data_IF_314925455180
#
_entry.id   IF_314925455180
#
_cell.length_a   1.000
_cell.length_b   1.000
_cell.length_c   1.000
_cell.angle_alpha   90.00
_cell.angle_beta   90.00
_cell.angle_gamma   90.00
#
_symmetry.space_group_name_H-M   'P 1'
#
loop_
_entity.id
_entity.type
_entity.pdbx_description
1 polymer ?
#
# COMPACT_ATOMS: atom_id res chain seq x y z
N UNK A 1 -15.43 12.03 0.61
CA UNK A 1 -15.75 11.86 -1.09
C UNK A 1 -16.48 10.27 -1.35
N UNK A 2 -16.30 9.58 -0.71
CA UNK A 2 -16.70 8.21 -0.84
C UNK A 2 -15.80 7.09 -1.33
N UNK A 3 -14.31 7.75 -1.71
CA UNK A 3 -13.59 5.99 -2.07
C UNK A 3 -13.50 4.70 -1.20
N UNK A 4 -13.07 3.87 -2.03
CA UNK A 4 -12.97 2.40 -1.48
C UNK A 4 -12.03 2.82 -0.21
N UNK A 5 -10.38 3.08 -0.67
CA UNK A 5 -10.07 3.55 0.63
C UNK A 5 -8.98 4.48 0.20
N UNK A 6 -8.15 4.26 1.49
CA UNK A 6 -7.22 5.47 1.16
C UNK A 6 -5.86 5.09 1.52
N UNK A 7 -4.60 5.28 0.56
CA UNK A 7 -3.62 4.43 0.57
C UNK A 7 -2.31 5.19 1.20
N UNK A 8 -1.41 4.89 1.82
CA UNK A 8 -0.08 5.34 2.25
C UNK A 8 1.01 4.93 2.78
N UNK A 9 1.87 5.27 2.51
CA UNK A 9 3.67 4.77 2.74
C UNK A 9 3.77 4.99 4.38
N UNK A 10 4.52 3.86 4.72
CA UNK A 10 5.30 3.16 6.02
C UNK A 10 6.20 2.64 5.70
N UNK A 11 7.36 3.63 6.88
CA UNK A 11 8.79 3.34 7.15
C UNK A 11 9.03 3.19 8.36
N UNK A 12 9.99 2.11 8.74
CA UNK A 12 10.48 1.93 9.91
C UNK A 12 12.19 3.06 10.22
N UNK A 13 12.30 3.53 11.31
CA UNK A 13 13.09 4.50 11.77
C UNK A 13 14.57 3.44 11.99
N UNK A 14 15.89 4.57 11.96
CA UNK A 14 16.69 2.90 12.54
C UNK A 14 16.21 2.38 14.04
N UNK A 15 16.12 3.59 14.99
CA UNK A 15 15.61 2.70 16.10
C UNK A 15 14.32 2.12 16.07
N UNK A 16 13.43 2.18 15.13
CA UNK A 16 12.38 1.20 15.57
C UNK A 16 11.02 2.08 15.12
N UNK A 17 10.52 3.15 15.03
CA UNK A 17 9.14 3.85 14.97
C UNK A 17 9.03 4.10 13.72
N UNK A 18 7.84 3.19 13.62
CA UNK A 18 7.17 3.52 12.58
C UNK A 18 6.59 4.85 12.00
N UNK A 19 6.93 5.29 10.19
CA UNK A 19 6.55 6.72 10.59
C UNK A 19 5.85 6.98 8.87
N UNK A 20 5.33 7.38 8.59
CA UNK A 20 4.31 7.95 6.95
C UNK A 20 4.93 8.96 6.12
N UNK A 21 5.70 8.39 5.11
CA UNK A 21 6.07 8.78 4.31
C UNK A 21 6.28 8.51 2.80
N UNK A 22 6.20 8.89 1.65
CA UNK A 22 6.37 7.97 0.41
C UNK A 22 7.63 7.64 0.25
N UNK A 23 8.68 9.20 0.53
CA UNK A 23 10.14 8.94 -0.02
C UNK A 23 10.92 7.94 1.03
N UNK A 24 11.97 7.15 0.59
CA UNK A 24 12.93 6.83 1.77
C UNK A 24 13.61 8.04 2.54
N UNK A 25 14.07 9.32 2.29
CA UNK A 25 14.09 10.77 2.96
C UNK A 25 13.50 11.57 2.84
N UNK A 26 13.58 12.34 4.29
CA UNK A 26 12.90 13.55 4.19
C UNK A 26 14.29 14.53 4.16
N UNK A 27 14.38 15.43 3.33
CA UNK A 27 15.51 16.55 3.52
C UNK A 27 16.60 15.38 2.66
N UNK A 28 17.96 15.54 3.27
CA UNK A 28 19.29 14.67 3.76
C UNK A 28 18.96 13.30 4.51
N UNK A 29 17.39 13.53 5.11
CA UNK A 29 17.80 12.30 6.13
C UNK A 29 17.31 10.87 5.73
N UNK A 30 17.77 9.69 5.67
CA UNK A 30 17.17 8.74 5.50
C UNK A 30 16.55 8.03 6.16
N UNK A 31 15.37 7.52 6.25
CA UNK A 31 14.11 7.49 7.23
C UNK A 31 14.81 5.96 7.79
N UNK A 32 15.58 5.20 7.60
CA UNK A 32 15.62 3.62 7.79
C UNK A 32 16.94 3.53 8.97
N UNK A 33 17.85 4.74 8.67
CA UNK A 33 19.18 4.93 9.17
C UNK A 33 18.91 5.95 10.41
N UNK A 34 18.34 6.89 10.31
CA UNK A 34 18.05 7.67 11.45
C UNK A 34 17.24 6.96 12.59
N UNK A 35 17.23 8.35 13.54
CA UNK A 35 16.70 7.70 15.19
C UNK A 35 15.10 8.71 14.75
N UNK A 36 14.17 8.03 15.48
CA UNK A 36 12.81 8.68 15.27
C UNK A 36 12.64 10.11 16.00
N UNK A 37 13.40 10.44 16.47
CA UNK A 37 13.91 12.00 17.10
C UNK A 37 14.43 12.83 15.59
N UNK A 38 15.21 12.57 15.57
CA UNK A 38 15.70 13.28 14.23
C UNK A 38 14.71 13.14 12.61
N UNK A 39 14.31 12.02 12.76
CA UNK A 39 13.16 12.22 11.19
C UNK A 39 12.00 13.16 11.62
N UNK A 40 11.55 12.83 12.97
CA UNK A 40 10.03 13.71 13.40
C UNK A 40 10.33 14.81 13.67
N UNK A 41 11.51 15.39 13.48
CA UNK A 41 11.95 17.19 13.78
C UNK A 41 11.82 17.98 12.80
N UNK A 42 12.08 16.68 11.96
CA UNK A 42 12.18 17.43 10.72
C UNK A 42 10.17 17.92 9.87
N UNK A 43 10.86 18.69 9.00
CA UNK A 43 9.42 19.46 8.13
C UNK A 43 9.14 18.82 6.57
N UNK A 44 7.75 18.63 6.31
CA UNK A 44 7.33 18.81 5.08
C UNK A 44 7.18 19.91 4.03
N UNK A 45 7.41 19.94 3.26
CA UNK A 45 7.24 21.03 2.57
C UNK A 45 6.28 22.00 2.16
N UNK A 46 5.35 21.21 3.07
CA UNK A 46 3.89 22.11 3.36
C UNK A 46 3.95 22.85 4.77
N UNK A 47 5.29 22.49 5.66
CA UNK A 47 5.37 23.09 7.11
C UNK A 47 5.40 22.25 8.53
N UNK A 48 4.32 21.34 7.27
CA UNK A 48 3.62 20.38 8.46
C UNK A 48 5.22 19.48 8.79
N UNK A 49 4.93 18.38 10.17
CA UNK A 49 5.58 17.34 10.53
C UNK A 49 5.39 15.87 10.07
N UNK A 50 6.17 15.33 9.74
CA UNK A 50 5.95 13.69 9.59
C UNK A 50 5.37 13.45 10.20
N UNK A 51 4.19 12.58 10.06
CA UNK A 51 3.31 11.79 11.29
C UNK A 51 4.33 10.68 11.79
N UNK A 52 3.84 10.05 12.48
CA UNK A 52 4.11 8.32 13.05
C UNK A 52 2.83 7.94 12.63
N UNK A 53 2.89 6.38 12.51
CA UNK A 53 2.24 5.47 11.77
C UNK A 53 0.95 5.45 13.16
N UNK A 54 0.50 5.88 14.08
CA UNK A 54 0.06 6.55 15.28
C UNK A 54 -1.04 6.66 15.19
N UNK A 55 -0.19 8.07 15.03
CA UNK A 55 -0.88 9.68 15.08
C UNK A 55 -2.00 9.31 13.84
N UNK A 56 -1.25 8.70 12.18
CA UNK A 56 -2.45 8.67 10.99
C UNK A 56 -3.10 7.56 11.58
N UNK A 57 -3.26 6.57 12.07
CA UNK A 57 -4.05 6.02 12.26
C UNK A 57 -5.23 5.88 13.02
N UNK A 58 -4.80 7.22 14.49
CA UNK A 58 -5.68 7.74 14.83
C UNK A 58 -6.77 8.71 14.01
N UNK A 59 -6.14 9.35 13.27
CA UNK A 59 -7.46 9.74 12.25
C UNK A 59 -7.83 8.94 11.32
N UNK A 60 -7.39 8.09 11.27
CA UNK A 60 -8.03 6.79 10.13
C UNK A 60 -9.26 6.22 11.00
N UNK A 61 -9.09 5.99 12.59
CA UNK A 61 -10.02 5.81 13.45
C UNK A 61 -11.59 6.57 12.90
N UNK A 62 -11.40 7.81 12.62
CA UNK A 62 -12.34 8.87 12.08
C UNK A 62 -13.26 8.91 11.06
N UNK A 63 -12.12 7.44 10.37
CA UNK A 63 -13.13 7.71 8.88
C UNK A 63 -13.79 6.08 8.66
N UNK A 64 -14.68 5.97 7.66
CA UNK A 64 -14.91 4.80 7.16
C UNK A 64 -14.39 4.10 6.22
N UNK A 65 -13.42 4.58 5.52
CA UNK A 65 -12.68 4.46 4.60
C UNK A 65 -11.67 3.70 4.94
N UNK A 66 -11.38 2.25 3.51
CA UNK A 66 -10.82 1.07 4.07
C UNK A 66 -8.84 1.88 4.22
N UNK A 67 -7.95 1.36 5.41
CA UNK A 67 -6.82 1.77 5.32
C UNK A 67 -5.60 0.71 4.23
N UNK A 68 -5.38 1.54 3.26
CA UNK A 68 -4.51 0.11 2.37
C UNK A 68 -2.93 1.29 2.48
N UNK A 69 -2.53 0.06 2.93
CA UNK A 69 -0.94 0.50 3.63
C UNK A 69 0.16 0.13 2.90
N UNK A 70 0.86 0.34 2.29
CA UNK A 70 2.34 0.38 1.53
C UNK A 70 3.73 0.12 2.60
N UNK A 71 3.70 -0.78 2.88
CA UNK A 71 5.52 -1.02 3.76
C UNK A 71 6.66 -1.03 2.36
N UNK A 72 7.17 0.30 2.52
CA UNK A 72 8.04 0.24 2.24
C UNK A 72 9.50 -0.75 1.92
N UNK A 73 10.38 -0.69 0.71
CA UNK A 73 11.21 -2.12 0.48
C UNK A 73 12.22 -1.11 1.69
N UNK A 74 12.38 -2.24 2.83
CA UNK A 74 14.02 -1.50 3.27
C UNK A 74 15.34 -2.18 2.91
N UNK A 75 16.49 -1.68 3.63
CA UNK A 75 17.82 -2.56 3.08
C UNK A 75 17.92 -3.97 3.36
N UNK A 76 17.34 -4.34 4.40
CA UNK A 76 18.06 -5.92 4.84
C UNK A 76 16.43 -6.60 5.44
N UNK A 77 16.40 -7.66 5.34
CA UNK A 77 15.26 -8.92 5.68
C UNK A 77 14.70 -8.11 6.87
N UNK A 78 16.18 -8.40 7.52
CA UNK A 78 15.19 -8.38 9.07
C UNK A 78 14.36 -7.36 9.53
N UNK A 79 14.93 -5.95 8.94
CA UNK A 79 14.18 -4.93 9.07
C UNK A 79 12.52 -4.65 8.09
N UNK A 80 12.51 -5.12 7.42
CA UNK A 80 10.86 -5.65 7.16
C UNK A 80 10.20 -5.89 7.68
N UNK A 81 11.05 -7.44 8.10
CA UNK A 81 10.44 -8.30 9.45
C UNK A 81 9.61 -7.85 10.63
N UNK A 82 10.82 -6.96 11.02
CA UNK A 82 10.37 -6.12 12.44
C UNK A 82 9.46 -4.83 11.66
N UNK A 83 9.45 -4.02 10.82
CA UNK A 83 8.33 -3.62 10.62
C UNK A 83 6.89 -4.17 9.93
N UNK A 84 6.80 -5.41 9.56
CA UNK A 84 5.73 -5.93 9.26
C UNK A 84 5.37 -6.51 11.06
N UNK A 85 5.81 -7.07 11.62
CA UNK A 85 5.37 -7.23 13.10
C UNK A 85 5.27 -5.88 13.72
N UNK A 86 5.40 -5.14 13.90
CA UNK A 86 5.29 -3.74 14.50
C UNK A 86 4.15 -2.97 14.34
N UNK A 87 3.84 -3.69 12.62
CA UNK A 87 2.65 -2.91 11.83
C UNK A 87 1.69 -3.67 12.33
N UNK A 88 1.54 -4.61 12.53
CA UNK A 88 0.56 -5.92 12.83
C UNK A 88 0.11 -5.77 13.92
N UNK A 89 0.96 -5.45 15.28
CA UNK A 89 0.63 -4.81 17.09
C UNK A 89 -0.09 -3.91 17.27
N UNK A 90 0.57 -2.94 16.24
CA UNK A 90 -0.10 -1.70 16.63
C UNK A 90 -1.17 -1.96 15.81
N UNK A 91 -1.35 -2.05 14.72
CA UNK A 91 -2.95 -1.56 14.12
C UNK A 91 -4.38 -2.93 15.10
N UNK A 92 -3.64 -4.42 15.40
CA UNK A 92 -4.07 -4.92 16.54
C UNK A 92 -4.88 -4.23 17.62
N UNK A 93 -3.45 -3.42 18.29
CA UNK A 93 -4.16 -2.47 19.77
C UNK A 93 -4.92 -1.31 19.36
N UNK A 94 -4.96 -0.89 18.04
CA UNK A 94 -5.80 -0.14 17.69
C UNK A 94 -7.45 -0.49 17.27
N UNK A 95 -7.47 -1.66 17.27
CA UNK A 95 -8.75 -2.28 16.85
C UNK A 95 -8.89 -1.90 15.11
N UNK A 96 -8.01 -1.70 14.57
CA UNK A 96 -8.27 -1.54 13.21
C UNK A 96 -8.09 -2.36 11.93
N UNK A 97 -8.04 -3.50 12.17
CA UNK A 97 -7.61 -5.12 11.92
C UNK A 97 -8.93 -5.03 10.90
N UNK A 98 -9.91 -5.44 11.06
CA UNK A 98 -10.77 -5.53 9.93
C UNK A 98 -10.98 -4.57 8.82
N UNK A 99 -10.22 -3.32 9.07
CA UNK A 99 -9.78 -2.13 7.85
C UNK A 99 -9.03 -2.00 7.08
N UNK A 100 -8.24 -3.42 7.62
CA UNK A 100 -6.59 -2.67 6.99
C UNK A 100 -6.66 -3.82 5.48
N UNK A 101 -5.98 -2.99 4.25
CA UNK A 101 -5.03 -3.66 3.47
C UNK A 101 -3.82 -3.91 3.40
N UNK A 102 -2.81 -4.29 2.89
CA UNK A 102 -1.49 -4.42 3.03
C UNK A 102 -0.88 -4.69 1.67
N UNK A 103 -0.11 -3.76 0.84
CA UNK A 103 0.69 -3.69 -0.03
C UNK A 103 2.04 -3.67 -0.04
N UNK A 104 3.28 -4.08 -0.68
CA UNK A 104 4.50 -3.83 -0.88
C UNK A 104 4.89 -4.25 -2.09
N UNK A 105 6.14 -4.00 -2.33
CA UNK A 105 7.10 -4.40 -3.46
C UNK A 105 8.16 -5.28 -3.03
N UNK A 106 8.17 -5.64 -1.59
CA UNK A 106 8.70 -6.72 -1.35
C UNK A 106 7.84 -7.99 -1.32
N UNK A 107 8.97 -8.89 -1.86
CA UNK A 107 8.03 -10.77 -1.55
C UNK A 107 8.23 -11.37 -0.41
N UNK A 108 9.14 -10.81 -0.05
CA UNK A 108 9.49 -11.32 1.55
C UNK A 108 8.52 -10.59 2.76
N UNK A 109 8.07 -9.37 2.38
CA UNK A 109 7.18 -8.63 3.27
C UNK A 109 5.68 -9.09 3.11
N UNK A 110 5.31 -9.65 1.29
CA UNK A 110 4.17 -9.80 1.12
C UNK A 110 4.20 -11.09 2.07
N UNK A 111 4.94 -12.32 2.03
CA UNK A 111 4.78 -13.75 3.17
C UNK A 111 4.39 -13.51 4.46
N UNK A 112 5.36 -12.28 5.00
CA UNK A 112 5.24 -12.24 6.03
C UNK A 112 4.04 -11.62 6.56
N UNK A 113 3.24 -10.50 5.61
CA UNK A 113 2.17 -10.11 6.45
C UNK A 113 1.00 -11.03 5.84
N UNK A 114 0.94 -11.85 5.26
CA UNK A 114 0.16 -13.26 4.79
C UNK A 114 0.26 -14.12 5.32
N UNK A 115 1.53 -14.06 6.21
CA UNK A 115 1.61 -15.43 7.54
C UNK A 115 1.13 -14.77 8.75
N UNK A 116 1.12 -13.60 9.05
CA UNK A 116 0.48 -12.73 10.08
C UNK A 116 -0.07 -12.42 10.44
N UNK A 117 -0.95 -11.68 9.49
CA UNK A 117 -2.26 -10.79 9.64
C UNK A 117 -3.07 -11.39 10.05
N UNK A 118 -3.89 -11.77 10.62
CA UNK A 118 -5.17 -12.04 10.75
C UNK A 118 -5.82 -12.93 9.33
N UNK A 119 -6.80 -13.99 9.22
CA UNK A 119 -6.59 -14.56 8.46
C UNK A 119 -7.80 -13.95 7.56
N UNK A 120 -7.93 -13.76 6.04
CA UNK A 120 -8.74 -12.89 5.28
C UNK A 120 -7.98 -11.68 5.22
N UNK A 121 -7.45 -11.06 5.90
CA UNK A 121 -6.63 -9.64 5.63
C UNK A 121 -6.06 -9.50 4.06
N UNK A 122 -6.30 -8.55 2.88
CA UNK A 122 -6.40 -8.89 2.06
C UNK A 122 -4.38 -8.25 2.08
N UNK A 123 -3.74 -8.72 1.23
CA UNK A 123 -2.42 -8.29 0.97
C UNK A 123 -2.35 -8.49 -0.74
N UNK A 124 -1.60 -7.50 -1.13
CA UNK A 124 -1.58 -7.64 -2.68
C UNK A 124 -0.02 -7.15 -2.83
N UNK A 125 0.89 -7.61 -4.18
CA UNK A 125 2.41 -7.34 -4.33
C UNK A 125 2.26 -5.89 -5.73
N UNK A 126 2.87 -4.95 -5.36
CA UNK A 126 3.23 -4.26 -6.48
C UNK A 126 4.42 -4.25 -7.67
N UNK A 127 5.44 -4.97 -7.71
CA UNK A 127 6.49 -5.04 -8.15
C UNK A 127 6.65 -5.25 -9.72
N UNK A 128 5.33 -6.08 -10.12
CA UNK A 128 4.88 -6.27 -11.41
C UNK A 128 5.78 -7.25 -12.39
N UNK A 129 6.76 -7.72 -11.73
CA UNK A 129 7.47 -9.43 -12.09
C UNK A 129 6.54 -10.63 -12.04
N UNK A 130 5.33 -10.61 -11.06
CA UNK A 130 5.36 -11.86 -10.79
C UNK A 130 3.74 -11.88 -11.68
N UNK A 131 3.47 -13.23 -12.33
CA UNK A 131 2.05 -13.41 -13.04
C UNK A 131 0.94 -14.16 -12.17
N UNK A 132 0.29 -13.86 -12.26
CA UNK A 132 -1.12 -13.86 -11.40
C UNK A 132 -1.16 -15.64 -10.85
N UNK A 133 -0.51 -16.37 -11.38
CA UNK A 133 -0.42 -18.16 -10.97
C UNK A 133 0.61 -18.25 -9.89
N UNK A 134 1.42 -17.33 -10.11
CA UNK A 134 2.64 -17.13 -8.98
C UNK A 134 2.39 -16.48 -7.58
N UNK A 135 1.68 -15.39 -8.21
CA UNK A 135 0.96 -14.58 -6.02
C UNK A 135 0.05 -15.45 -5.73
N UNK A 136 -1.18 -16.02 -6.72
CA UNK A 136 -1.54 -17.05 -6.42
C UNK A 136 -1.29 -18.03 -5.42
N UNK A 137 0.23 -18.60 -6.36
CA UNK A 137 0.51 -19.74 -4.67
C UNK A 137 1.01 -19.24 -4.09
N UNK A 138 1.27 -17.84 -4.06
CA UNK A 138 1.96 -17.12 -2.50
C UNK A 138 1.01 -16.93 -1.66
N UNK A 139 -0.46 -16.87 -1.84
CA UNK A 139 -1.47 -16.36 -1.40
C UNK A 139 -1.97 -14.94 -0.98
N UNK A 140 -1.35 -14.23 -2.14
CA UNK A 140 -1.81 -13.08 -2.64
C UNK A 140 -3.00 -12.83 -2.63
N UNK A 141 -3.98 -11.83 -2.41
CA UNK A 141 -5.00 -11.69 -2.63
C UNK A 141 -5.21 -11.02 -4.19
N UNK A 142 -4.54 -10.76 -4.45
CA UNK A 142 -3.92 -10.27 -6.28
C UNK A 142 -3.27 -9.19 -6.63
N UNK A 143 -3.34 -8.61 -7.71
CA UNK A 143 -1.92 -8.14 -8.29
C UNK A 143 -2.22 -6.45 -7.55
N UNK A 144 -1.52 -5.47 -7.17
CA UNK A 144 -1.38 -4.20 -7.15
C UNK A 144 -0.60 -3.53 -8.56
N UNK A 145 -0.40 -3.48 -9.58
CA UNK A 145 0.46 -3.55 -10.75
C UNK A 145 0.17 -1.93 -11.59
N UNK A 146 1.42 -1.44 -11.91
CA UNK A 146 1.82 -0.29 -12.53
C UNK A 146 1.04 -0.39 -13.78
N UNK A 147 -0.03 0.55 -14.37
CA UNK A 147 -0.80 0.75 -15.72
C UNK A 147 0.13 0.44 -16.81
N UNK A 148 1.27 0.17 -16.77
CA UNK A 148 2.15 -0.04 -17.94
C UNK A 148 2.61 -1.39 -17.80
N UNK A 149 2.36 -2.43 -16.74
CA UNK A 149 2.70 -3.61 -16.69
C UNK A 149 1.52 -3.54 -17.30
N UNK A 150 -0.03 -3.44 -16.72
CA UNK A 150 -1.40 -4.20 -16.83
C UNK A 150 -1.34 -3.87 -18.89
N UNK A 151 -0.90 -2.81 -19.08
CA UNK A 151 -1.23 -2.66 -20.66
C UNK A 151 -0.12 -3.69 -21.16
N UNK A 152 0.63 -3.74 -20.77
CA UNK A 152 1.78 -5.12 -21.45
C UNK A 152 0.97 -6.13 -21.52
N UNK A 153 0.63 -6.96 -20.23
CA UNK A 153 0.05 -7.73 -19.79
C UNK A 153 -1.67 -7.58 -19.63
N UNK A 154 -2.67 -7.21 -20.63
CA UNK A 154 -3.64 -6.88 -20.42
C UNK A 154 -4.80 -7.92 -20.01
N UNK A 155 -4.29 -9.68 -20.76
CA UNK A 155 -4.81 -10.83 -20.30
C UNK A 155 -4.63 -11.60 -18.21
N UNK A 156 -3.48 -10.51 -17.99
CA UNK A 156 -3.71 -10.81 -16.56
C UNK A 156 -4.56 -10.70 -15.51
N UNK A 157 -5.32 -9.64 -15.90
CA UNK A 157 -6.44 -9.15 -15.28
C UNK A 157 -7.06 -10.15 -15.60
N UNK A 158 -8.25 -10.63 -16.39
CA UNK A 158 -8.81 -12.05 -16.59
C UNK A 158 -7.93 -12.84 -15.50
N UNK A 159 -7.49 -13.36 -15.53
CA UNK A 159 -6.16 -14.57 -15.26
C UNK A 159 -6.16 -14.40 -13.60
N UNK A 160 -6.15 -13.07 -13.40
CA UNK A 160 -5.85 -13.33 -11.67
C UNK A 160 -7.46 -13.13 -11.41
N UNK A 161 -8.77 -12.73 -12.06
CA UNK A 161 -10.02 -12.79 -11.47
C UNK A 161 -10.59 -14.36 -12.04
N UNK A 162 -10.10 -15.06 -12.69
CA UNK A 162 -9.74 -16.85 -13.23
C UNK A 162 -9.61 -17.23 -11.55
N UNK A 163 -8.14 -16.84 -10.93
CA UNK A 163 -7.90 -17.58 -9.79
C UNK A 163 -8.29 -16.93 -8.33
N UNK A 164 -10.00 -15.86 -8.51
CA UNK A 164 -10.70 -15.23 -7.38
C UNK A 164 -9.59 -14.62 -6.57
N UNK A 165 -8.71 -13.82 -7.35
CA UNK A 165 -7.96 -12.87 -6.85
C UNK A 165 -8.49 -11.45 -7.49
N UNK A 166 -7.97 -10.53 -6.79
CA UNK A 166 -8.45 -8.90 -6.70
C UNK A 166 -7.58 -8.61 -8.51
N UNK A 167 -7.74 -7.37 -8.76
CA UNK A 167 -6.66 -6.60 -9.37
C UNK A 167 -6.65 -5.14 -9.38
N UNK A 168 -5.93 -4.26 -8.49
CA UNK A 168 -5.75 -2.78 -8.73
C UNK A 168 -4.38 -2.48 -9.73
N UNK A 169 -5.22 -0.84 -10.19
CA UNK A 169 -3.52 -0.80 -11.21
C UNK A 169 -3.33 0.62 -10.39
N UNK A 170 -2.40 1.35 -10.15
CA UNK A 170 -1.43 2.36 -9.71
C UNK A 170 -0.74 3.07 -10.93
N UNK A 171 -0.35 4.28 -10.60
CA UNK A 171 -1.03 5.27 -10.45
C UNK A 171 -1.85 6.26 -11.56
N UNK A 172 -2.94 6.11 -11.83
CA UNK A 172 -3.67 6.16 -12.95
C UNK A 172 -4.34 8.21 -12.89
N UNK A 173 -3.90 8.60 -13.68
CA UNK A 173 -4.58 10.06 -13.35
C UNK A 173 -5.09 10.90 -14.24
N UNK A 174 -4.78 10.09 -15.66
CA UNK A 174 -5.38 10.97 -16.84
C UNK A 174 -6.91 10.22 -17.19
N UNK A 175 -8.10 10.38 -17.83
CA UNK A 175 -9.01 10.20 -18.24
C UNK A 175 -9.20 9.10 -19.37
N UNK A 176 -8.07 9.04 -20.12
CA UNK A 176 -8.23 8.19 -20.87
C UNK A 176 -7.19 6.70 -20.32
N UNK A 177 -6.70 6.69 -19.28
CA UNK A 177 -6.24 5.72 -18.89
C UNK A 177 -7.20 5.35 -17.77
N UNK A 178 -8.24 6.11 -16.94
CA UNK A 178 -9.07 5.61 -16.05
C UNK A 178 -10.28 4.96 -16.99
N UNK A 179 -10.54 5.45 -18.39
CA UNK A 179 -11.54 4.27 -18.88
C UNK A 179 -10.92 3.47 -19.44
N UNK A 180 -9.51 3.19 -19.89
CA UNK A 180 -8.97 1.98 -20.65
C UNK A 180 -9.52 0.82 -19.47
N UNK A 181 -8.77 1.29 -18.05
CA UNK A 181 -8.99 0.50 -16.90
C UNK A 181 -10.35 -0.06 -16.38
N UNK A 182 -11.25 0.53 -16.80
CA UNK A 182 -12.51 0.50 -16.71
C UNK A 182 -13.36 -0.69 -17.15
N UNK A 183 -13.00 -0.15 -19.02
CA UNK A 183 -12.65 -1.06 -19.78
C UNK A 183 -12.29 -2.03 -19.65
N UNK A 184 -11.05 -2.45 -18.80
CA UNK A 184 -10.48 -4.06 -18.82
C UNK A 184 -11.32 -4.67 -17.71
N UNK A 185 -11.90 -4.10 -16.76
CA UNK A 185 -12.58 -4.83 -15.60
C UNK A 185 -11.73 -4.71 -14.39
N UNK A 186 -10.82 -3.90 -14.33
CA UNK A 186 -9.92 -4.05 -13.09
C UNK A 186 -11.04 -3.54 -11.67
N UNK A 187 -10.57 -4.20 -10.53
CA UNK A 187 -11.43 -4.25 -9.00
C UNK A 187 -11.15 -2.69 -8.86
N UNK A 188 -9.82 -2.25 -8.50
CA UNK A 188 -9.85 -0.79 -8.20
C UNK A 188 -8.65 -0.06 -8.76
N UNK A 189 -8.52 1.59 -8.95
CA UNK A 189 -8.10 2.21 -9.52
C UNK A 189 -7.64 3.15 -8.38
N UNK A 190 -6.20 3.30 -8.27
CA UNK A 190 -5.44 3.95 -7.29
C UNK A 190 -5.22 5.47 -8.07
N UNK A 191 -5.78 6.30 -7.49
CA UNK A 191 -5.51 7.74 -8.54
C UNK A 191 -5.13 9.24 -7.59
N UNK A 192 -4.47 10.04 -8.04
CA UNK A 192 -4.26 11.35 -7.52
C UNK A 192 -5.90 12.35 -7.65
N UNK A 193 -6.81 11.75 -8.53
CA UNK A 193 -7.72 12.58 -9.12
C UNK A 193 -8.57 11.55 -8.81
N UNK A 194 -9.33 11.49 -7.76
CA UNK A 194 -10.65 10.62 -7.51
C UNK A 194 -11.95 11.30 -7.71
N UNK A 195 -11.87 12.94 -7.67
CA UNK A 195 -13.22 13.31 -8.41
C UNK A 195 -13.58 13.26 -9.68
N UNK A 196 -12.28 13.25 -10.46
CA UNK A 196 -12.36 13.11 -11.97
C UNK A 196 -13.02 11.43 -12.06
N UNK A 197 -12.37 10.34 -11.21
CA UNK A 197 -12.23 9.10 -11.79
C UNK A 197 -14.35 8.98 -11.58
N UNK A 198 -14.90 9.60 -9.54
CA UNK A 198 -16.08 9.46 -9.65
C UNK A 198 -16.91 9.86 -10.79
N UNK A 199 -16.75 10.89 -11.39
CA UNK A 199 -17.30 11.63 -12.46
C UNK A 199 -17.69 10.76 -13.72
N UNK A 200 -16.13 10.12 -14.04
CA UNK A 200 -16.35 8.93 -15.28
C UNK A 200 -17.63 8.27 -14.95
N UNK A 201 -17.49 7.52 -13.25
CA UNK A 201 -18.54 6.33 -13.25
C UNK A 201 -19.60 6.86 -12.90
N UNK A 202 -20.24 7.91 -13.26
CA UNK A 202 -21.82 8.50 -13.27
C UNK A 202 -22.22 8.41 -14.72
#
# INVERSE_FOLDING_TARGET
IGCYGSEFDVWITGDGKLVVNHDAKVDSVVIEQATAGEVLALKLPNGENLPTLEQYLELGKKCTTRLILELKPHSNRLREAKAVINILLMVESMGLSDRMEYITFSADALADFIKYAPAGTPVYYLNGEKTPQELHAMGAAGLDYNQGVLKKHPEWIKEAHDLGMKVNVWTVNKEEDIRWSIEQGVDFITTNEPELLQNILK
#
